data_IF_359010935841
#
_entry.id   IF_359010935841
#
_cell.length_a   1.000
_cell.length_b   1.000
_cell.length_c   1.000
_cell.angle_alpha   90.00
_cell.angle_beta   90.00
_cell.angle_gamma   90.00
#
_symmetry.space_group_name_H-M   'P 1'
#
loop_
_entity.id
_entity.type
_entity.pdbx_description
1 polymer ?
#
# COMPACT_ATOMS: atom_id res chain seq x y z
N UNK A 1 -32.44 21.34 21.00
CA UNK A 1 -31.02 20.12 21.45
C UNK A 1 -32.08 19.11 21.24
N UNK A 2 -32.00 18.62 20.16
CA UNK A 2 -32.29 16.85 20.20
C UNK A 2 -31.04 15.76 20.29
N UNK A 3 -31.84 15.03 21.82
CA UNK A 3 -30.57 13.52 21.85
C UNK A 3 -30.86 12.39 20.73
N UNK A 4 -29.98 12.25 19.68
CA UNK A 4 -30.26 10.97 19.32
C UNK A 4 -29.80 9.63 19.79
N UNK A 5 -30.24 8.93 20.65
CA UNK A 5 -29.17 7.68 21.31
C UNK A 5 -29.64 6.67 19.75
N UNK A 6 -27.71 6.27 19.56
CA UNK A 6 -28.02 5.50 18.19
C UNK A 6 -27.69 4.23 18.92
N UNK A 7 -28.69 2.98 19.34
CA UNK A 7 -28.52 1.96 19.35
C UNK A 7 -28.08 1.18 18.42
N UNK A 8 -26.19 0.43 19.16
CA UNK A 8 -25.92 -0.32 17.93
C UNK A 8 -26.69 -1.59 17.90
N UNK A 9 -27.26 -2.13 16.99
CA UNK A 9 -27.37 -4.05 16.90
C UNK A 9 -26.85 -4.78 16.22
N UNK A 10 -25.90 -5.84 16.84
CA UNK A 10 -25.07 -6.49 16.04
C UNK A 10 -26.28 -7.36 15.71
N UNK A 11 -25.71 -7.95 14.17
CA UNK A 11 -26.75 -8.96 13.22
C UNK A 11 -25.65 -9.78 13.29
N UNK A 12 -25.58 -11.16 14.07
CA UNK A 12 -24.70 -12.11 13.85
C UNK A 12 -25.00 -12.59 12.23
N UNK A 13 -24.71 -12.59 10.99
CA UNK A 13 -25.12 -13.36 9.75
C UNK A 13 -24.06 -14.87 9.92
N UNK A 14 -24.88 -15.82 9.91
CA UNK A 14 -24.57 -17.30 9.38
C UNK A 14 -24.92 -17.47 7.99
N UNK A 15 -23.87 -17.88 6.93
CA UNK A 15 -23.65 -17.94 5.70
C UNK A 15 -23.71 -19.66 5.61
N UNK A 16 -24.68 -19.84 4.48
CA UNK A 16 -25.19 -21.45 4.04
C UNK A 16 -23.46 -21.77 3.01
N UNK A 17 -23.29 -22.80 3.42
CA UNK A 17 -22.31 -23.64 2.44
C UNK A 17 -22.89 -23.73 1.67
N UNK A 18 -22.35 -23.04 0.00
CA UNK A 18 -22.65 -23.46 -1.33
C UNK A 18 -21.70 -24.18 -1.35
N UNK A 19 -22.04 -25.29 -2.48
CA UNK A 19 -21.05 -26.00 -2.89
C UNK A 19 -20.43 -25.51 -4.24
N UNK A 20 -18.99 -26.07 -4.40
CA UNK A 20 -18.64 -25.16 -5.80
C UNK A 20 -18.89 -26.11 -7.31
N UNK A 21 -19.24 -25.64 -8.16
CA UNK A 21 -18.53 -26.36 -9.41
C UNK A 21 -17.06 -26.24 -9.88
N UNK A 22 -16.62 -27.47 -10.24
CA UNK A 22 -15.81 -28.19 -10.87
C UNK A 22 -15.96 -27.48 -12.50
N UNK A 23 -15.24 -26.43 -12.76
CA UNK A 23 -14.41 -26.35 -14.02
C UNK A 23 -13.07 -26.39 -14.45
N UNK A 24 -13.17 -27.50 -15.48
CA UNK A 24 -11.52 -27.36 -16.02
C UNK A 24 -11.02 -26.75 -16.39
N UNK A 25 -9.70 -26.39 -14.96
CA UNK A 25 -8.95 -25.56 -15.65
C UNK A 25 -7.85 -26.21 -16.76
N UNK A 26 -7.64 -25.46 -18.34
CA UNK A 26 -6.23 -25.73 -19.05
C UNK A 26 -5.16 -25.23 -17.65
N UNK A 27 -4.28 -26.79 -17.84
CA UNK A 27 -3.25 -26.81 -17.53
C UNK A 27 -1.77 -26.10 -18.30
N UNK A 28 -2.03 -24.57 -18.05
CA UNK A 28 -0.09 -24.56 -18.46
C UNK A 28 0.51 -24.27 -16.98
N UNK A 29 1.44 -25.13 -17.64
CA UNK A 29 2.85 -25.43 -16.50
C UNK A 29 3.16 -24.65 -15.97
N UNK A 30 2.95 -23.76 -14.89
CA UNK A 30 3.07 -22.88 -13.80
C UNK A 30 4.93 -24.31 -13.11
N UNK A 31 5.74 -24.01 -14.25
CA UNK A 31 7.05 -24.92 -13.75
C UNK A 31 7.26 -23.95 -12.51
N UNK A 32 7.55 -24.80 -11.45
CA UNK A 32 7.64 -24.29 -10.26
C UNK A 32 9.02 -23.84 -9.75
N UNK A 33 8.70 -22.54 -9.78
CA UNK A 33 10.33 -21.72 -10.06
C UNK A 33 11.23 -22.06 -8.97
N UNK A 34 11.88 -22.80 -9.70
CA UNK A 34 13.10 -23.17 -8.78
C UNK A 34 13.59 -22.81 -7.11
N UNK A 35 12.70 -23.45 -6.50
CA UNK A 35 12.68 -22.90 -4.93
C UNK A 35 13.81 -21.84 -4.53
N UNK A 36 13.49 -20.39 -4.52
CA UNK A 36 14.64 -19.27 -4.21
C UNK A 36 13.82 -19.20 -2.67
N UNK A 37 14.64 -18.96 -1.78
CA UNK A 37 13.86 -19.04 -0.49
C UNK A 37 13.57 -17.85 -0.15
N UNK A 38 12.38 -16.80 -0.50
CA UNK A 38 11.43 -15.75 -0.26
C UNK A 38 11.38 -16.05 1.22
N UNK A 39 11.10 -14.96 2.00
CA UNK A 39 10.69 -14.98 3.63
C UNK A 39 9.13 -15.53 3.53
N UNK A 40 9.22 -16.03 4.36
CA UNK A 40 8.04 -17.00 4.43
C UNK A 40 6.77 -16.09 5.74
N UNK A 41 7.72 -14.92 5.85
CA UNK A 41 6.82 -14.05 6.59
C UNK A 41 6.08 -12.65 5.75
N UNK A 42 5.47 -12.00 5.96
CA UNK A 42 5.20 -11.08 5.26
C UNK A 42 5.59 -9.96 5.05
N UNK A 43 5.84 -8.39 4.18
CA UNK A 43 6.89 -7.42 4.57
C UNK A 43 5.67 -6.31 4.20
N UNK A 44 6.04 -5.27 4.78
CA UNK A 44 5.51 -4.17 4.74
C UNK A 44 5.92 -3.14 3.58
N UNK A 45 5.58 -2.67 2.74
CA UNK A 45 5.96 -2.22 1.27
C UNK A 45 5.29 -0.52 2.01
N UNK A 46 6.29 0.21 1.53
CA UNK A 46 6.40 1.83 1.48
C UNK A 46 6.64 2.12 0.16
N UNK A 47 5.65 3.02 -0.29
CA UNK A 47 5.39 3.37 -2.05
C UNK A 47 5.80 5.07 -0.98
N UNK A 48 7.29 5.84 -1.81
CA UNK A 48 7.17 6.82 -1.43
C UNK A 48 8.22 7.70 -3.09
N UNK A 49 8.64 8.69 -2.63
CA UNK A 49 9.05 9.68 -3.72
C UNK A 49 10.77 9.88 -3.11
N UNK A 50 11.71 10.18 -3.58
CA UNK A 50 13.22 10.31 -3.65
C UNK A 50 12.77 11.76 -2.48
N UNK A 51 11.94 13.15 -2.98
CA UNK A 51 12.14 14.00 -2.41
C UNK A 51 10.98 14.05 -0.76
N UNK A 52 10.57 12.99 -0.71
CA UNK A 52 9.32 12.74 0.56
C UNK A 52 9.69 12.20 1.63
N UNK A 53 11.70 13.04 1.87
CA UNK A 53 12.12 12.28 3.29
C UNK A 53 11.74 12.18 4.66
N UNK A 54 10.83 13.56 4.80
CA UNK A 54 9.77 13.97 5.33
C UNK A 54 8.46 13.31 6.27
N UNK A 55 7.97 12.87 4.72
CA UNK A 55 7.06 11.94 5.15
C UNK A 55 7.70 10.72 5.53
N UNK A 56 8.54 10.08 4.66
CA UNK A 56 9.47 8.51 5.44
C UNK A 56 9.89 8.61 6.63
N UNK A 57 10.27 9.52 6.89
CA UNK A 57 10.57 9.80 8.50
C UNK A 57 9.67 9.95 9.35
N UNK A 58 8.62 10.08 9.89
CA UNK A 58 7.21 10.59 10.29
C UNK A 58 6.99 9.03 10.59
N UNK A 59 6.49 8.47 9.24
CA UNK A 59 6.04 7.14 8.85
C UNK A 59 7.20 6.23 10.16
N UNK A 60 8.55 6.39 9.70
CA UNK A 60 9.43 5.40 10.79
C UNK A 60 9.15 5.68 12.15
N UNK A 61 9.13 7.09 13.02
CA UNK A 61 9.21 7.54 13.87
C UNK A 61 7.61 7.24 14.49
N UNK A 62 6.82 7.06 13.64
CA UNK A 62 5.56 6.15 14.60
C UNK A 62 5.68 4.37 14.51
N UNK A 63 6.40 3.98 13.57
CA UNK A 63 7.01 2.80 13.91
C UNK A 63 7.41 2.28 14.99
N UNK A 64 8.49 3.34 15.57
CA UNK A 64 9.26 3.12 16.47
C UNK A 64 8.44 3.37 18.06
N UNK A 65 7.70 4.40 17.84
CA UNK A 65 6.25 4.99 18.80
C UNK A 65 5.70 3.34 19.41
N UNK A 66 5.24 2.75 18.32
CA UNK A 66 4.77 1.23 18.33
C UNK A 66 5.02 0.42 18.84
N UNK A 67 6.70 0.81 19.11
CA UNK A 67 7.26 -0.47 19.68
C UNK A 67 7.59 -1.62 18.02
N UNK A 68 7.76 -1.32 16.97
CA UNK A 68 7.47 -2.03 15.78
C UNK A 68 9.04 -2.63 15.91
N UNK A 69 9.37 -4.12 15.85
CA UNK A 69 10.76 -4.58 16.03
C UNK A 69 11.22 -5.28 14.74
N UNK A 70 10.00 -5.34 13.37
CA UNK A 70 10.36 -6.16 12.77
C UNK A 70 10.92 -5.07 11.38
N UNK A 71 11.98 -4.68 11.46
CA UNK A 71 12.78 -3.68 10.62
C UNK A 71 13.11 -4.25 9.31
N UNK A 72 13.53 -4.99 9.59
CA UNK A 72 14.34 -6.37 8.46
C UNK A 72 12.87 -6.54 7.19
N UNK A 73 11.56 -6.47 7.67
CA UNK A 73 10.16 -6.69 7.03
C UNK A 73 10.30 -5.07 6.34
N UNK A 74 10.60 -4.38 6.20
CA UNK A 74 10.25 -3.25 5.69
C UNK A 74 11.27 -2.90 4.77
N UNK A 75 10.11 -2.44 3.56
CA UNK A 75 10.93 -2.08 2.32
C UNK A 75 10.25 -0.73 1.68
N UNK A 76 11.50 0.15 1.59
CA UNK A 76 11.12 1.83 0.93
C UNK A 76 10.84 1.63 -0.48
N UNK A 77 10.51 1.84 -1.63
CA UNK A 77 10.24 2.55 -2.78
C UNK A 77 10.30 3.28 -2.84
N UNK A 78 11.67 4.30 -3.77
CA UNK A 78 11.05 5.64 -4.09
C UNK A 78 11.28 5.89 -5.00
N UNK A 79 10.43 6.57 -5.92
CA UNK A 79 10.64 6.48 -7.47
C UNK A 79 10.78 8.05 -7.41
N UNK A 80 11.18 8.40 -8.87
CA UNK A 80 11.71 9.63 -9.67
C UNK A 80 13.30 9.74 -9.38
N UNK A 81 14.19 8.96 -9.39
CA UNK A 81 15.42 8.95 -9.13
C UNK A 81 16.25 9.13 -10.03
N UNK A 82 17.39 9.83 -10.17
CA UNK A 82 18.55 10.06 -11.35
C UNK A 82 18.81 8.08 -11.89
N UNK A 83 18.76 7.61 -11.10
CA UNK A 83 19.13 5.95 -11.37
C UNK A 83 18.60 5.18 -10.20
N UNK A 84 18.13 3.84 -10.87
CA UNK A 84 17.77 2.61 -10.31
C UNK A 84 19.04 2.42 -9.08
N UNK A 85 18.36 2.17 -8.09
CA UNK A 85 19.28 1.62 -7.13
C UNK A 85 19.49 -0.01 -6.64
N UNK A 86 20.04 -0.89 -6.54
CA UNK A 86 20.18 -2.13 -5.71
C UNK A 86 19.38 -2.18 -4.16
N UNK A 87 18.88 -2.90 -3.73
CA UNK A 87 17.95 -2.43 -2.14
C UNK A 87 19.39 -2.04 -1.63
N UNK A 88 19.56 -1.82 -0.24
CA UNK A 88 20.21 -1.31 -0.11
C UNK A 88 19.47 -1.04 2.24
N UNK A 89 20.33 -1.72 2.97
CA UNK A 89 19.96 -1.76 3.81
C UNK A 89 20.44 -0.24 5.17
N UNK A 90 19.52 0.02 5.82
CA UNK A 90 19.81 0.77 6.93
C UNK A 90 20.37 0.44 8.29
N UNK A 91 20.83 1.19 9.06
CA UNK A 91 21.41 0.14 10.16
C UNK A 91 20.08 0.23 11.10
N UNK A 92 18.79 0.39 11.17
CA UNK A 92 17.70 -0.53 11.56
C UNK A 92 17.28 -1.76 10.94
N UNK A 93 17.59 -1.99 9.25
CA UNK A 93 17.58 -3.24 8.81
C UNK A 93 16.10 -2.93 7.73
N UNK A 94 16.13 -1.64 7.78
CA UNK A 94 15.06 -0.99 6.35
C UNK A 94 15.45 -0.64 4.96
N UNK A 95 14.96 -1.87 4.08
CA UNK A 95 15.39 -2.01 2.72
C UNK A 95 14.63 -0.74 2.14
N UNK A 96 15.77 0.01 1.51
CA UNK A 96 15.49 1.14 0.59
C UNK A 96 15.96 0.90 -0.98
N UNK A 97 15.19 0.99 -1.92
CA UNK A 97 15.73 0.56 -3.48
C UNK A 97 14.87 1.80 -4.09
N UNK A 98 15.58 2.39 -4.55
CA UNK A 98 15.43 3.95 -5.84
C UNK A 98 14.80 3.50 -6.74
N UNK A 99 14.20 4.07 -7.39
CA UNK A 99 13.45 3.36 -8.87
C UNK A 99 13.51 5.30 -9.43
N UNK A 100 14.14 4.92 -10.76
CA UNK A 100 13.82 5.93 -11.89
C UNK A 100 12.24 6.42 -12.28
N UNK A 101 11.51 5.39 -12.16
CA UNK A 101 9.93 5.69 -12.24
C UNK A 101 9.39 6.31 -11.53
N UNK A 102 8.68 7.48 -12.06
CA UNK A 102 7.79 8.00 -11.19
C UNK A 102 6.01 7.95 -11.57
N UNK A 103 5.37 7.12 -10.37
CA UNK A 103 4.31 6.76 -10.74
C UNK A 103 3.32 6.71 -10.19
N UNK A 104 4.19 8.01 -8.97
CA UNK A 104 3.23 8.25 -7.67
C UNK A 104 2.77 7.20 -6.90
N UNK A 105 1.75 6.85 -6.60
CA UNK A 105 1.65 5.44 -6.15
C UNK A 105 1.57 4.25 -6.22
N UNK A 106 2.10 4.30 -7.05
CA UNK A 106 1.93 2.49 -7.77
C UNK A 106 3.66 2.30 -8.11
N UNK A 107 4.60 3.48 -7.76
CA UNK A 107 6.47 3.04 -8.05
C UNK A 107 6.80 2.07 -7.44
N UNK A 108 6.31 1.41 -5.98
CA UNK A 108 6.74 0.26 -5.64
C UNK A 108 6.18 -1.13 -5.87
N UNK A 109 4.60 -0.93 -6.74
CA UNK A 109 4.26 -2.06 -7.62
C UNK A 109 5.46 -2.12 -8.86
N UNK A 110 5.74 -1.31 -9.45
CA UNK A 110 7.18 -1.42 -10.44
C UNK A 110 8.23 -2.22 -9.69
N UNK A 111 8.87 -1.56 -8.44
CA UNK A 111 9.74 -2.03 -7.67
C UNK A 111 9.90 -3.15 -7.61
N UNK A 112 8.68 -4.07 -6.77
CA UNK A 112 8.30 -5.24 -6.10
C UNK A 112 8.52 -6.09 -7.48
N UNK A 113 7.67 -6.27 -8.73
CA UNK A 113 8.07 -6.68 -10.00
C UNK A 113 9.62 -6.82 -10.29
N UNK A 114 9.94 -5.76 -10.19
CA UNK A 114 11.42 -5.62 -10.80
C UNK A 114 12.30 -6.75 -9.78
N UNK A 115 12.47 -6.23 -8.67
CA UNK A 115 13.41 -7.00 -7.01
C UNK A 115 12.31 -8.22 -6.71
N UNK A 116 11.67 -8.72 -7.04
CA UNK A 116 11.15 -10.24 -6.48
C UNK A 116 11.62 -10.62 -6.15
N UNK A 117 12.92 -11.10 -7.11
CA UNK A 117 13.70 -12.27 -6.73
C UNK A 117 15.07 -11.92 -5.61
N UNK A 118 14.86 -10.64 -5.32
CA UNK A 118 16.45 -10.26 -4.25
C UNK A 118 15.67 -10.61 -2.80
N UNK A 119 16.57 -11.22 -2.07
CA UNK A 119 15.98 -11.70 -0.85
C UNK A 119 15.92 -10.87 0.27
N UNK A 120 15.91 -9.47 0.48
CA UNK A 120 15.47 -8.81 1.06
C UNK A 120 14.20 -7.90 0.60
N UNK A 121 13.60 -8.11 -0.76
CA UNK A 121 12.20 -7.91 -0.94
C UNK A 121 11.78 -8.73 -0.77
N UNK A 122 11.93 -10.51 -1.58
CA UNK A 122 11.19 -11.11 -1.74
C UNK A 122 10.35 -12.07 -0.30
N UNK A 123 8.87 -11.62 -0.01
CA UNK A 123 8.33 -12.07 0.99
C UNK A 123 7.59 -13.32 0.74
N UNK A 124 6.56 -13.86 1.12
CA UNK A 124 4.60 -14.53 1.26
C UNK A 124 3.55 -13.58 0.77
N UNK A 125 3.78 -12.68 1.39
CA UNK A 125 2.73 -11.76 1.41
C UNK A 125 3.45 -10.46 1.59
N UNK A 126 2.53 -9.38 0.84
CA UNK A 126 2.94 -7.79 1.17
C UNK A 126 1.93 -6.81 2.07
N UNK A 127 1.86 -5.96 2.83
CA UNK A 127 1.21 -5.03 3.06
C UNK A 127 1.51 -3.79 2.43
N UNK A 128 0.75 -3.34 1.50
CA UNK A 128 1.53 -2.18 0.83
C UNK A 128 0.58 -0.66 1.03
N UNK A 129 1.22 0.23 1.34
CA UNK A 129 1.24 1.69 2.04
C UNK A 129 1.52 2.42 0.90
N UNK A 130 1.16 3.81 1.71
CA UNK A 130 1.88 4.96 0.81
C UNK A 130 3.03 5.61 1.94
N UNK A 131 3.74 6.38 1.79
CA UNK A 131 4.71 7.04 2.72
C UNK A 131 3.89 8.41 3.92
N UNK A 132 2.64 8.65 3.53
CA UNK A 132 1.70 9.68 4.29
C UNK A 132 0.54 8.99 5.28
N UNK A 133 1.45 7.97 6.06
CA UNK A 133 0.85 7.34 6.92
C UNK A 133 1.48 7.52 8.52
N UNK A 134 0.85 7.07 9.18
CA UNK A 134 1.13 6.82 10.77
C UNK A 134 0.82 5.76 11.23
N UNK A 135 1.40 4.97 12.47
CA UNK A 135 0.82 3.72 12.84
C UNK A 135 0.39 3.88 13.89
N UNK A 136 -1.09 3.26 14.16
CA UNK A 136 -1.47 2.88 16.16
C UNK A 136 -1.07 2.02 16.46
N UNK A 137 -1.09 2.02 18.00
CA UNK A 137 -0.68 1.15 18.35
C UNK A 137 -1.03 -0.70 18.54
N UNK A 138 -2.26 -0.92 17.57
CA UNK A 138 -2.66 -2.20 17.31
C UNK A 138 -1.66 -2.49 15.80
N UNK A 139 -1.11 -1.76 15.42
CA UNK A 139 -0.47 -2.00 14.21
C UNK A 139 0.42 -3.28 14.15
N UNK A 140 1.28 -3.42 15.09
CA UNK A 140 2.37 -5.11 15.25
C UNK A 140 1.49 -5.96 15.43
N UNK A 141 0.56 -5.81 15.83
CA UNK A 141 -0.71 -7.22 16.29
C UNK A 141 -1.30 -7.64 14.73
N UNK A 142 -1.89 -6.18 14.19
CA UNK A 142 -2.10 -6.47 13.05
C UNK A 142 -1.53 -7.13 11.93
N UNK A 143 -0.31 -6.59 11.84
CA UNK A 143 0.63 -6.51 11.13
C UNK A 143 1.39 -8.52 11.49
N UNK A 144 1.48 -8.69 12.52
CA UNK A 144 2.17 -9.88 12.33
C UNK A 144 0.62 -11.09 12.26
N UNK A 145 -0.46 -10.80 12.54
CA UNK A 145 -1.46 -11.49 12.59
C UNK A 145 -1.65 -11.71 10.89
N UNK A 146 -1.45 -10.41 10.17
CA UNK A 146 -1.97 -10.82 8.75
C UNK A 146 -1.70 -12.11 8.02
N UNK A 147 -2.91 -12.60 7.69
CA UNK A 147 -2.79 -14.09 6.60
C UNK A 147 -4.20 -13.55 5.96
N UNK A 148 -2.88 -14.35 4.28
CA UNK A 148 -3.62 -14.34 3.08
C UNK A 148 -3.23 -16.20 2.41
N UNK A 149 -4.80 -16.30 1.72
CA UNK A 149 -4.64 -17.18 0.67
C UNK A 149 -4.04 -17.32 -0.57
N UNK A 150 -3.20 -18.03 -0.91
CA UNK A 150 -2.62 -17.99 -2.19
C UNK A 150 -3.60 -17.23 -3.26
N UNK A 151 -2.91 -15.87 -4.12
CA UNK A 151 -3.43 -15.34 -4.95
C UNK A 151 -4.66 -14.21 -4.41
N UNK A 152 -4.56 -14.48 -2.93
CA UNK A 152 -5.77 -13.09 -2.20
C UNK A 152 -5.16 -11.84 -2.26
N UNK A 153 -6.10 -10.67 -2.43
CA UNK A 153 -5.76 -9.60 -1.81
C UNK A 153 -6.80 -9.10 -1.20
N UNK A 154 -6.70 -8.27 0.05
CA UNK A 154 -6.87 -7.69 1.30
C UNK A 154 -7.12 -6.51 1.31
N UNK A 155 -8.24 -5.83 1.21
CA UNK A 155 -8.57 -4.24 0.88
C UNK A 155 -9.77 -3.65 1.59
N UNK A 156 -9.54 -2.45 2.07
CA UNK A 156 -10.73 -1.65 2.54
C UNK A 156 -11.56 -0.95 1.32
N UNK A 157 -12.91 -0.77 1.16
CA UNK A 157 -13.72 -0.05 0.29
C UNK A 157 -13.05 0.91 0.19
N UNK A 158 -13.61 1.33 -1.53
CA UNK A 158 -12.88 2.47 -1.76
C UNK A 158 -13.65 3.79 -1.48
N UNK A 159 -12.67 4.58 -1.52
CA UNK A 159 -11.37 4.85 -1.48
C UNK A 159 -10.47 4.98 -0.33
N UNK A 160 -9.42 3.08 -0.85
CA UNK A 160 -8.99 2.33 -0.03
C UNK A 160 -7.28 3.62 0.40
N UNK A 161 -7.06 4.32 -0.58
CA UNK A 161 -5.58 4.85 -0.74
C UNK A 161 -4.44 3.59 -0.77
N UNK A 162 -4.69 2.94 -1.38
CA UNK A 162 -4.00 2.05 -1.89
C UNK A 162 -3.40 1.64 -0.87
N UNK A 163 -3.85 1.26 0.10
CA UNK A 163 -3.88 0.70 1.76
C UNK A 163 -4.12 -0.81 1.32
N UNK A 164 -3.71 -2.33 1.19
CA UNK A 164 -3.94 -3.13 0.98
C UNK A 164 -2.81 -4.01 1.29
N UNK A 165 -3.40 -5.32 1.66
CA UNK A 165 -2.53 -6.52 1.73
C UNK A 165 -2.65 -7.61 0.01
N UNK A 166 -1.72 -8.23 0.01
CA UNK A 166 -1.65 -9.81 -0.69
C UNK A 166 -0.67 -10.46 -1.00
N UNK A 167 -1.14 -11.27 -1.73
CA UNK A 167 0.07 -12.66 -1.50
C UNK A 167 1.08 -12.68 -2.86
N UNK A 168 1.79 -13.04 -2.74
CA UNK A 168 3.26 -12.75 -3.57
C UNK A 168 2.88 -13.38 -4.82
N UNK A 169 2.09 -14.27 -5.06
CA UNK A 169 1.61 -14.70 -6.34
C UNK A 169 0.90 -13.45 -7.16
N UNK A 170 0.72 -12.83 -6.92
CA UNK A 170 0.21 -11.55 -7.50
C UNK A 170 0.96 -10.19 -8.01
N UNK A 171 2.23 -10.54 -7.34
CA UNK A 171 3.49 -9.79 -8.00
C UNK A 171 3.74 -10.54 -9.57
N UNK A 172 4.13 -11.97 -9.72
CA UNK A 172 3.81 -12.39 -10.66
C UNK A 172 3.06 -12.10 -11.90
N UNK A 173 1.75 -11.96 -11.44
CA UNK A 173 0.45 -11.91 -12.17
C UNK A 173 0.27 -10.67 -12.98
N UNK A 174 0.91 -9.58 -12.27
CA UNK A 174 0.50 -8.66 -12.45
C UNK A 174 1.95 -8.14 -13.77
N UNK A 175 3.22 -8.73 -13.46
CA UNK A 175 3.77 -8.45 -14.05
C UNK A 175 4.62 -6.96 -13.91
N UNK A 176 4.55 -6.39 -15.18
CA UNK A 176 5.01 -4.81 -16.09
C UNK A 176 3.90 -4.06 -15.87
N UNK A 177 2.67 -4.35 -15.44
CA UNK A 177 1.45 -3.52 -15.49
C UNK A 177 1.73 -2.29 -15.00
N UNK A 178 2.78 -1.79 -13.69
CA UNK A 178 2.83 -0.73 -13.28
C UNK A 178 4.07 -0.22 -13.84
N UNK A 179 5.06 -0.80 -14.96
CA UNK A 179 5.67 -0.07 -15.25
C UNK A 179 5.90 0.74 -16.01
N UNK A 180 5.38 1.94 -15.60
CA UNK A 180 4.75 3.08 -16.61
C UNK A 180 4.50 4.07 -15.47
N UNK A 181 5.30 5.51 -16.04
CA UNK A 181 4.75 6.65 -15.50
C UNK A 181 3.46 6.97 -15.42
N UNK A 182 2.58 7.84 -14.25
CA UNK A 182 1.13 7.82 -14.47
C UNK A 182 1.13 9.21 -14.04
N UNK A 183 0.29 10.24 -14.43
CA UNK A 183 0.19 11.38 -13.06
C UNK A 183 -0.37 11.33 -12.18
N UNK A 184 -0.67 12.07 -11.04
CA UNK A 184 -1.67 11.96 -9.83
C UNK A 184 -3.19 11.65 -10.28
N UNK A 185 -3.45 12.43 -11.52
CA UNK A 185 -5.03 12.47 -11.87
C UNK A 185 -5.22 10.62 -11.89
N UNK A 186 -4.25 10.60 -12.94
CA UNK A 186 -4.06 8.94 -13.41
C UNK A 186 -4.03 8.11 -12.47
N UNK A 187 -3.59 8.06 -11.32
CA UNK A 187 -3.19 7.59 -10.46
C UNK A 187 -4.67 6.96 -9.39
N UNK A 188 -5.35 8.48 -9.04
CA UNK A 188 -6.62 8.84 -8.68
C UNK A 188 -7.48 8.02 -9.49
N UNK A 189 -7.76 8.02 -10.57
CA UNK A 189 -8.46 7.24 -12.05
C UNK A 189 -8.40 5.88 -11.59
N UNK A 190 -7.21 5.39 -12.09
CA UNK A 190 -6.63 3.97 -11.26
C UNK A 190 -7.62 3.28 -10.07
N UNK A 191 -7.01 3.96 -9.26
CA UNK A 191 -7.50 3.64 -7.26
C UNK A 191 -9.17 3.64 -7.27
N UNK A 192 -9.96 4.78 -8.00
CA UNK A 192 -11.43 5.06 -7.97
C UNK A 192 -12.33 3.90 -8.86
N UNK A 193 -11.47 3.52 -10.07
CA UNK A 193 -12.05 2.83 -11.33
C UNK A 193 -12.87 4.00 -11.76
N UNK A 194 -12.77 5.12 -11.76
CA UNK A 194 -13.50 5.67 -12.70
C UNK A 194 -13.29 6.23 -14.07
N UNK A 195 -11.88 5.65 -14.86
CA UNK A 195 -11.71 5.42 -16.25
C UNK A 195 -10.14 4.55 -16.43
N UNK A 196 -10.89 3.49 -17.29
CA UNK A 196 -9.67 2.38 -17.15
C UNK A 196 -8.29 3.38 -18.02
N UNK A 197 -7.01 3.15 -17.46
CA UNK A 197 -6.24 3.57 -18.11
C UNK A 197 -5.90 2.40 -19.48
N UNK A 198 -5.44 2.65 -20.40
CA UNK A 198 -5.39 1.65 -21.51
C UNK A 198 -4.19 0.63 -20.98
N UNK A 199 -4.24 -0.49 -20.73
CA UNK A 199 -2.94 -1.40 -20.61
C UNK A 199 -2.01 -1.31 -18.88
N UNK A 200 -3.10 -0.50 -18.43
CA UNK A 200 -2.86 -0.85 -16.70
C UNK A 200 -4.12 -1.20 -16.03
N UNK A 201 -4.69 -2.07 -15.64
CA UNK A 201 -5.07 -2.68 -14.63
C UNK A 201 -4.42 -2.59 -13.20
N UNK A 202 -5.96 -2.33 -12.73
CA UNK A 202 -6.10 -1.90 -10.89
C UNK A 202 -5.13 -3.61 -10.40
N UNK A 203 -4.75 -3.67 -9.27
CA UNK A 203 -4.28 -4.73 -8.26
C UNK A 203 -5.24 -5.98 -8.60
N UNK A 204 -6.32 -5.92 -7.91
CA UNK A 204 -7.77 -7.06 -7.91
C UNK A 204 -8.13 -7.62 -8.97
N UNK A 205 -7.80 -6.71 -10.31
CA UNK A 205 -7.55 -7.98 -11.94
C UNK A 205 -6.65 -9.05 -11.47
N UNK A 206 -5.58 -9.26 -11.02
CA UNK A 206 -4.96 -10.34 -10.69
C UNK A 206 -4.92 -10.65 -9.63
N UNK A 207 -5.97 -10.49 -8.87
CA UNK A 207 -6.43 -10.92 -8.02
C UNK A 207 -7.31 -12.89 -7.93
N UNK A 208 -6.97 -14.14 -7.36
CA UNK A 208 -7.68 -15.23 -7.68
C UNK A 208 -9.26 -14.30 -6.63
N UNK A 209 -8.64 -13.85 -5.21
CA UNK A 209 -9.63 -13.80 -4.48
C UNK A 209 -9.59 -11.98 -4.00
N UNK A 210 -11.07 -11.29 -3.74
CA UNK A 210 -10.58 -9.93 -3.28
C UNK A 210 -11.27 -10.05 -1.88
N UNK A 211 -10.42 -9.96 -0.86
CA UNK A 211 -11.34 -9.92 0.55
C UNK A 211 -11.23 -8.68 0.59
N UNK A 212 -12.98 -8.22 1.74
CA UNK A 212 -12.96 -6.64 1.82
C UNK A 212 -12.75 -6.49 3.04
N UNK A 213 -12.37 -5.42 3.62
CA UNK A 213 -12.06 -5.25 5.09
C UNK A 213 -12.71 -4.72 5.39
N UNK A 214 -13.27 -3.76 6.72
CA UNK A 214 -14.37 -2.62 7.28
C UNK A 214 -13.26 -1.64 6.27
N UNK A 215 -14.76 -0.72 6.68
CA UNK A 215 -14.21 1.04 6.01
C UNK A 215 -13.39 1.75 6.77
N UNK A 216 -12.71 2.63 6.40
CA UNK A 216 -11.93 3.75 6.69
C UNK A 216 -12.95 4.74 7.59
N UNK A 217 -12.18 5.03 8.75
CA UNK A 217 -12.74 6.20 9.75
C UNK A 217 -12.45 7.69 9.27
N UNK A 218 -13.36 8.96 9.16
CA UNK A 218 -12.79 9.97 9.39
C UNK A 218 -13.09 10.57 10.49
N UNK A 219 -10.96 11.06 11.07
CA UNK A 219 -10.77 11.45 12.09
C UNK A 219 -10.70 12.92 12.43
N UNK A 220 -10.65 13.81 11.25
CA UNK A 220 -10.89 15.28 11.22
C UNK A 220 -9.38 15.83 10.31
N UNK A 221 -8.90 17.02 11.07
CA UNK A 221 -7.65 17.73 9.93
C UNK A 221 -6.58 17.66 11.03
N UNK A 222 -5.76 17.78 10.42
CA UNK A 222 -4.71 17.89 11.03
C UNK A 222 -3.24 18.10 10.18
N UNK A 223 -2.67 19.29 10.85
CA UNK A 223 -1.47 19.39 9.74
C UNK A 223 0.33 18.56 10.57
N UNK A 224 0.42 17.52 10.31
CA UNK A 224 1.14 16.46 11.03
C UNK A 224 2.37 16.92 10.77
N UNK A 225 2.92 17.99 9.48
CA UNK A 225 3.85 17.83 8.52
C UNK A 225 4.26 19.62 8.83
N UNK A 226 3.28 20.48 9.65
CA UNK A 226 3.59 22.13 9.89
C UNK A 226 3.79 22.59 8.80
N UNK A 227 3.08 22.19 7.46
CA UNK A 227 3.34 23.15 6.45
C UNK A 227 1.81 24.10 6.06
N UNK A 228 0.88 24.18 7.23
CA UNK A 228 0.08 25.57 7.17
C UNK A 228 -1.08 24.79 6.43
N UNK A 229 -0.82 23.48 5.78
CA UNK A 229 -1.57 22.82 5.23
C UNK A 229 -2.35 21.47 5.84
N UNK A 230 -3.53 21.71 6.75
CA UNK A 230 -4.36 20.66 7.58
C UNK A 230 -5.31 19.27 5.92
N UNK A 231 -4.13 18.17 6.99
CA UNK A 231 -4.48 16.97 5.74
C UNK A 231 -5.37 16.32 6.73
N UNK A 232 -6.66 15.89 5.77
CA UNK A 232 -7.86 14.96 6.61
C UNK A 232 -7.13 13.73 7.06
N UNK A 233 -7.46 13.55 8.21
CA UNK A 233 -6.52 11.89 8.62
C UNK A 233 -8.13 10.54 8.34
N UNK A 234 -7.35 9.80 8.00
CA UNK A 234 -8.43 8.52 7.99
C UNK A 234 -8.03 7.39 9.04
N UNK A 235 -8.58 6.71 9.56
CA UNK A 235 -8.02 5.72 10.67
C UNK A 235 -8.33 3.97 9.38
N UNK A 236 -7.96 3.32 9.15
CA UNK A 236 -8.01 1.64 8.57
C UNK A 236 -7.94 0.77 9.83
N UNK A 237 -9.07 0.44 10.28
CA UNK A 237 -9.03 -0.57 11.35
C UNK A 237 -8.39 -1.57 11.58
N UNK A 238 -9.03 -2.32 10.23
CA UNK A 238 -8.26 -3.81 10.12
C UNK A 238 -6.54 -3.69 9.63
N UNK A 239 -5.72 -2.58 9.60
CA UNK A 239 -4.34 -2.29 9.83
C UNK A 239 -3.86 -1.66 10.76
N UNK A 240 -4.71 -0.59 11.93
CA UNK A 240 -4.58 -0.36 12.76
C UNK A 240 -3.13 0.80 12.30
N UNK A 241 -3.82 1.47 11.15
CA UNK A 241 -3.21 2.54 9.95
C UNK A 241 -3.74 3.99 10.04
N UNK A 242 -3.46 5.13 10.02
CA UNK A 242 -3.78 6.22 9.95
C UNK A 242 -3.31 6.95 8.34
N UNK A 243 -4.16 7.59 7.79
CA UNK A 243 -3.56 7.93 6.35
C UNK A 243 -3.57 9.47 6.37
N UNK A 244 -2.99 10.09 6.39
CA UNK A 244 -3.08 11.75 6.24
C UNK A 244 -3.55 12.40 4.38
N UNK A 245 -4.14 12.49 4.08
CA UNK A 245 -4.91 13.39 2.72
C UNK A 245 -4.55 14.40 2.74
N UNK A 246 -4.15 15.31 1.82
CA UNK A 246 -4.19 16.95 1.29
C UNK A 246 -5.47 16.88 0.67
N UNK A 247 -6.84 17.05 0.43
CA UNK A 247 -7.65 17.18 -0.11
C UNK A 247 -7.63 18.42 -0.96
N UNK A 248 -8.06 18.81 -2.34
CA UNK A 248 -8.22 19.92 -3.09
C UNK A 248 -7.05 20.87 -3.63
N UNK A 249 -5.92 20.88 -2.86
CA UNK A 249 -4.55 21.19 -3.27
C UNK A 249 -3.54 20.13 -4.05
N UNK A 250 -4.29 20.66 -5.24
CA UNK A 250 -3.28 19.51 -6.19
C UNK A 250 -1.31 19.85 -5.82
N UNK A 251 -1.15 19.94 -4.47
CA UNK A 251 0.33 19.87 -4.32
C UNK A 251 0.85 18.68 -3.24
N UNK A 252 2.38 18.12 -3.57
CA UNK A 252 2.81 17.50 -3.07
C UNK A 252 3.80 18.05 -1.94
N UNK A 253 3.86 17.05 -0.81
CA UNK A 253 4.96 17.38 0.21
C UNK A 253 6.61 17.69 -0.56
N UNK A 254 6.91 18.90 -0.82
CA UNK A 254 8.41 19.08 -1.10
C UNK A 254 9.25 18.14 0.23
N UNK A 255 10.54 17.94 0.01
CA UNK A 255 11.42 17.57 0.89
C UNK A 255 12.19 18.27 1.85
N UNK A 256 11.79 19.66 1.67
CA UNK A 256 11.85 20.89 2.38
C UNK A 256 10.51 21.16 3.23
N UNK A 257 10.03 20.41 3.39
CA UNK A 257 8.19 20.49 3.95
C UNK A 257 7.27 21.56 3.12
N UNK A 258 7.71 22.59 2.18
CA UNK A 258 6.69 22.65 1.10
C UNK A 258 5.87 22.29 0.62
N UNK A 259 4.48 22.91 0.49
CA UNK A 259 3.72 21.84 -0.58
C UNK A 259 3.97 22.69 -2.07
N UNK A 260 4.27 21.99 -2.57
CA UNK A 260 4.91 22.37 -4.48
C UNK A 260 3.58 22.32 -5.11
N UNK A 261 2.76 22.96 -5.54
CA UNK A 261 1.71 23.11 -6.65
C UNK A 261 2.37 22.26 -8.09
N UNK A 262 1.66 20.73 -8.34
CA UNK A 262 1.68 19.91 -9.32
C UNK A 262 1.55 20.87 -10.54
N UNK A 263 0.90 22.38 -10.45
CA UNK A 263 0.96 22.71 -12.09
C UNK A 263 1.05 24.48 -11.62
N UNK A 264 1.76 24.93 -12.39
CA UNK A 264 2.35 26.11 -12.35
C UNK A 264 1.25 27.11 -11.96
N UNK A 265 0.78 28.42 -11.20
CA UNK A 265 -0.28 29.04 -11.25
C UNK A 265 -0.21 28.92 -12.68
N UNK A 266 -1.97 29.51 -13.19
CA UNK A 266 -2.32 29.74 -13.96
C UNK A 266 -2.31 31.27 -14.50
#
# INVERSE_FOLDING_TARGET
MIHFSKVVLVVLLLFPLGAAHRGRSGGDDLQSDGGRNCSSRQKLVVNSHVDYAQAVSKLVESLERVNFTLWGDVVVFRGGAEQNSRPQTDARGITYVNLTINSYDFNALSGLYQYRHEPSVCAHSYLYILDTVEFGEYFPQAFDELRLEPGEQLMSPRPNSNILAFDHGLVGKYGTNFDRAVTKQEAVQIETGALPLPGVHRLEHFAAKVTMTVNREEQGHVDLYHTGHPRTKFYYPSFGIYKYILWDQMGDLGGDGEVKPIYPPR
#
